data_IF_713453709976
#
_entry.id   IF_713453709976
#
_cell.length_a   1.000
_cell.length_b   1.000
_cell.length_c   1.000
_cell.angle_alpha   90.00
_cell.angle_beta   90.00
_cell.angle_gamma   90.00
#
_symmetry.space_group_name_H-M   'P 1'
#
loop_
_entity.id
_entity.type
_entity.pdbx_description
1 polymer ?
#
# COMPACT_ATOMS: atom_id res chain seq x y z
N UNK A 1 -7.48 -11.02 9.74
CA UNK A 1 -8.83 -10.09 9.70
C UNK A 1 -9.43 -10.38 8.78
N UNK A 2 -10.78 -10.41 8.56
CA UNK A 2 -11.62 -10.55 7.21
C UNK A 2 -12.02 -9.49 6.76
N UNK A 3 -11.43 -9.01 5.08
CA UNK A 3 -12.36 -7.61 5.36
C UNK A 3 -13.51 -8.12 4.21
N UNK A 4 -14.71 -7.64 5.05
CA UNK A 4 -16.10 -8.07 4.91
C UNK A 4 -17.15 -6.91 4.63
N UNK A 5 -18.00 -6.35 3.65
CA UNK A 5 -18.67 -5.55 2.93
C UNK A 5 -19.54 -5.18 4.31
N UNK A 6 -19.71 -4.15 4.93
CA UNK A 6 -19.96 -3.24 6.27
C UNK A 6 -19.19 -3.21 7.53
N UNK A 7 -17.65 -3.57 6.82
CA UNK A 7 -17.01 -3.52 8.02
C UNK A 7 -15.77 -2.14 7.84
N UNK A 8 -16.08 -0.60 8.39
CA UNK A 8 -15.47 -0.05 8.49
C UNK A 8 -14.04 0.04 9.02
N UNK A 9 -12.92 -0.46 8.10
CA UNK A 9 -11.82 -0.79 8.48
C UNK A 9 -10.94 -0.07 8.21
N UNK A 10 -9.53 0.37 8.89
CA UNK A 10 -8.05 0.95 8.44
C UNK A 10 -7.36 0.15 7.81
N UNK A 11 -7.11 0.16 6.94
CA UNK A 11 -6.15 -0.41 5.79
C UNK A 11 -4.69 0.94 4.95
N UNK A 12 -3.71 -0.24 5.63
CA UNK A 12 -2.73 0.34 4.09
C UNK A 12 -2.15 -1.07 3.45
N UNK A 13 -1.71 -0.02 1.81
CA UNK A 13 -1.79 -1.07 1.03
C UNK A 13 -0.19 -1.03 0.44
N UNK A 14 0.88 -1.56 0.72
CA UNK A 14 2.67 -1.58 0.26
C UNK A 14 2.61 -2.22 -0.67
N UNK A 15 3.67 -1.69 -1.82
CA UNK A 15 4.38 -1.90 -3.22
C UNK A 15 4.94 -3.30 -2.56
N UNK A 16 4.90 -3.80 -1.10
CA UNK A 16 5.70 -4.97 -1.43
C UNK A 16 5.33 -5.99 0.06
N UNK A 17 5.60 -7.24 0.01
CA UNK A 17 4.99 -8.37 0.97
C UNK A 17 5.81 -7.94 2.20
N UNK A 18 6.06 -6.96 3.16
CA UNK A 18 6.78 -7.19 4.02
C UNK A 18 7.52 -8.33 4.73
N UNK A 19 5.96 -9.42 4.59
CA UNK A 19 6.45 -11.02 5.64
C UNK A 19 7.36 -12.05 4.46
N UNK A 20 7.75 -11.40 3.39
CA UNK A 20 8.01 -12.31 2.62
C UNK A 20 10.01 -11.72 1.70
N UNK A 21 9.70 -10.54 2.12
CA UNK A 21 10.52 -9.61 1.55
C UNK A 21 12.07 -9.74 2.40
N UNK A 22 13.13 -10.06 2.01
CA UNK A 22 14.54 -9.82 3.42
C UNK A 22 14.20 -8.30 3.44
N UNK A 23 15.33 -8.44 5.01
CA UNK A 23 15.05 -7.41 5.73
C UNK A 23 15.53 -5.73 5.59
N UNK A 24 16.42 -5.88 4.49
CA UNK A 24 16.97 -4.63 3.89
C UNK A 24 16.17 -4.19 3.13
N UNK A 25 15.25 -5.19 2.27
CA UNK A 25 14.06 -4.60 1.46
C UNK A 25 12.91 -3.47 2.23
N UNK A 26 12.67 -3.92 3.96
CA UNK A 26 11.88 -3.56 3.95
C UNK A 26 11.81 -2.09 4.28
N UNK A 27 12.64 -1.55 4.17
CA UNK A 27 13.14 0.21 4.21
C UNK A 27 12.77 1.25 2.97
N UNK A 28 12.72 0.06 1.47
CA UNK A 28 12.39 0.72 0.46
C UNK A 28 11.28 0.11 0.42
N UNK A 29 9.98 -0.21 1.20
CA UNK A 29 8.87 -0.51 1.02
C UNK A 29 7.92 0.71 1.21
N UNK A 30 6.95 1.16 -0.16
CA UNK A 30 6.14 2.25 -0.17
C UNK A 30 5.15 2.18 -0.01
N UNK A 31 4.07 3.09 0.55
CA UNK A 31 2.76 3.20 0.31
C UNK A 31 2.12 3.00 -0.45
N UNK A 32 0.94 2.19 -0.88
CA UNK A 32 0.34 2.37 -2.20
C UNK A 32 -0.76 3.24 -2.21
N UNK A 33 -1.79 2.83 -0.96
CA UNK A 33 -2.76 3.03 -0.83
C UNK A 33 -3.26 3.05 1.00
N UNK A 34 -4.01 4.07 1.19
CA UNK A 34 -5.08 4.27 2.68
C UNK A 34 -5.82 4.43 2.40
N UNK A 35 -6.52 3.44 3.43
CA UNK A 35 -8.05 3.55 3.12
C UNK A 35 -8.53 3.43 4.94
N UNK A 36 -9.12 4.71 5.12
CA UNK A 36 -9.86 5.13 6.38
C UNK A 36 -11.03 4.70 6.72
N UNK A 37 -11.35 4.26 7.70
CA UNK A 37 -13.43 4.14 7.99
C UNK A 37 -13.52 3.36 6.26
N UNK A 38 -13.02 2.61 5.81
CA UNK A 38 -13.57 2.49 4.46
C UNK A 38 -13.58 3.30 3.06
N UNK A 39 -12.86 4.69 3.32
CA UNK A 39 -12.97 5.49 2.31
C UNK A 39 -11.52 5.38 2.37
N UNK A 40 -10.89 5.70 0.39
CA UNK A 40 -9.72 5.98 0.11
C UNK A 40 -9.63 7.37 0.42
N UNK A 41 -8.04 7.54 1.04
CA UNK A 41 -7.60 9.01 1.50
C UNK A 41 -6.66 9.18 0.82
N UNK A 42 -5.70 8.42 0.51
CA UNK A 42 -4.34 8.03 -0.45
C UNK A 42 -4.63 7.01 -1.25
N UNK A 43 -3.94 7.15 -2.54
CA UNK A 43 -3.77 6.64 -3.49
C UNK A 43 -2.39 7.19 -4.21
N UNK A 44 -1.47 6.35 -4.46
CA UNK A 44 -0.46 6.53 -4.89
C UNK A 44 -0.56 6.64 -6.67
N UNK A 45 -0.67 8.03 -7.74
CA UNK A 45 -0.84 7.61 -9.17
C UNK A 45 0.20 6.78 -9.62
N UNK A 46 -0.45 6.00 -10.25
CA UNK A 46 0.36 4.96 -10.96
C UNK A 46 0.51 5.81 -12.61
N UNK A 47 1.60 6.19 -12.73
CA UNK A 47 1.96 6.87 -13.58
C UNK A 47 3.26 8.08 -13.60
N UNK A 48 4.79 7.15 -13.71
CA UNK A 48 5.67 7.97 -15.08
C UNK A 48 7.08 6.42 -14.25
N UNK A 49 6.61 5.85 -15.51
CA UNK A 49 8.28 5.11 -15.58
C UNK A 49 9.57 6.39 -15.76
N UNK A 50 10.25 6.22 -14.13
CA UNK A 50 11.55 6.77 -14.39
C UNK A 50 12.19 6.64 -15.55
N UNK A 51 12.11 7.34 -16.76
CA UNK A 51 12.78 7.23 -18.00
C UNK A 51 14.09 7.90 -17.37
N UNK A 52 14.69 7.24 -16.32
CA UNK A 52 16.54 7.79 -16.67
C UNK A 52 17.00 7.61 -17.59
N UNK A 53 17.03 8.50 -18.32
CA UNK A 53 18.13 8.65 -19.28
C UNK A 53 20.06 8.52 -18.87
#
# INVERSE_FOLDING_TARGET
>A
GSITLGKLGDLVVLSEDIMTVPAERILDTEVVMTIVGGRVVYRRDAERPRTDG
#
